data_IF_461987704820
#
_entry.id   IF_461987704820
#
_cell.length_a   1.000
_cell.length_b   1.000
_cell.length_c   1.000
_cell.angle_alpha   90.00
_cell.angle_beta   90.00
_cell.angle_gamma   90.00
#
_symmetry.space_group_name_H-M   'P 1'
#
loop_
_entity.id
_entity.type
_entity.pdbx_description
1 polymer ?
#
# COMPACT_ATOMS: atom_id res chain seq x y z
N UNK A 1 7.57 -15.43 5.59
CA UNK A 1 6.85 -14.37 4.36
C UNK A 1 6.46 -13.59 5.14
N UNK A 2 6.46 -12.22 4.74
CA UNK A 2 5.34 -11.17 5.31
C UNK A 2 4.41 -11.20 4.94
N UNK A 3 3.38 -10.97 5.82
CA UNK A 3 1.72 -10.65 5.86
C UNK A 3 1.51 -9.22 5.91
N UNK A 4 2.69 -8.07 6.46
CA UNK A 4 2.11 -6.46 6.63
C UNK A 4 3.45 -6.21 6.15
N UNK A 5 3.61 -5.11 4.90
CA UNK A 5 4.45 -4.63 4.02
C UNK A 5 4.18 -2.59 3.94
N UNK A 6 5.33 -2.32 4.61
CA UNK A 6 4.60 -0.83 4.69
C UNK A 6 5.69 -0.41 3.86
N UNK A 7 5.14 0.92 2.71
CA UNK A 7 5.21 1.34 1.75
C UNK A 7 5.70 2.55 1.94
N UNK A 8 6.78 3.11 1.44
CA UNK A 8 6.95 4.44 1.65
C UNK A 8 8.19 5.29 0.80
N UNK A 9 8.82 6.40 0.65
CA UNK A 9 9.89 6.67 0.23
C UNK A 9 11.09 6.27 1.84
N UNK A 10 10.72 6.09 2.31
CA UNK A 10 11.48 6.14 3.81
C UNK A 10 10.97 5.60 4.53
N UNK A 11 9.90 4.30 4.71
CA UNK A 11 9.07 3.71 5.52
C UNK A 11 9.98 3.51 6.93
N UNK A 12 9.16 3.82 8.13
CA UNK A 12 9.40 3.64 9.30
C UNK A 12 8.83 2.28 9.90
N UNK A 13 9.78 1.55 10.85
CA UNK A 13 8.95 0.62 11.63
C UNK A 13 8.05 0.89 12.57
N UNK A 14 7.20 0.05 12.00
CA UNK A 14 5.65 0.08 13.37
C UNK A 14 5.53 -0.99 14.23
N UNK A 15 5.67 -0.54 15.40
CA UNK A 15 5.62 -1.13 17.14
C UNK A 15 4.74 -2.40 16.98
N UNK A 16 3.27 -1.78 16.50
CA UNK A 16 2.15 -2.73 16.28
C UNK A 16 2.18 -3.62 15.19
N UNK A 17 3.62 -3.88 14.06
CA UNK A 17 3.88 -4.45 13.26
C UNK A 17 4.73 -4.90 13.11
N UNK A 18 5.47 -5.20 14.19
CA UNK A 18 7.17 -5.44 14.16
C UNK A 18 7.82 -6.48 13.46
N UNK A 19 7.02 -7.23 12.65
CA UNK A 19 7.37 -8.69 11.58
C UNK A 19 7.24 -7.64 10.52
N UNK A 20 7.11 -6.95 10.14
CA UNK A 20 6.28 -6.00 8.86
C UNK A 20 7.35 -5.94 7.87
N UNK A 21 7.42 -5.96 6.62
CA UNK A 21 8.58 -5.78 5.80
C UNK A 21 8.56 -4.44 5.40
N UNK A 22 9.41 -3.99 5.12
CA UNK A 22 9.86 -2.38 4.88
C UNK A 22 10.01 -1.92 3.01
N UNK A 23 9.50 -1.46 2.53
CA UNK A 23 9.88 -1.48 0.80
C UNK A 23 9.70 0.08 0.67
N UNK A 24 11.25 0.68 0.49
CA UNK A 24 11.29 1.80 -0.02
C UNK A 24 11.35 2.02 -1.42
N UNK A 25 9.91 3.26 -1.91
CA UNK A 25 9.90 3.38 -2.87
C UNK A 25 10.07 4.64 -3.72
N UNK A 26 10.89 5.07 -4.29
CA UNK A 26 11.86 6.03 -4.57
C UNK A 26 11.35 6.89 -5.77
N UNK A 27 10.12 7.82 -4.86
CA UNK A 27 9.26 8.99 -5.73
C UNK A 27 8.42 10.12 -4.86
N UNK A 28 9.13 10.99 -5.77
CA UNK A 28 8.89 12.08 -4.52
C UNK A 28 7.26 12.35 -4.14
N UNK A 29 6.51 11.94 -5.04
CA UNK A 29 5.19 12.12 -4.76
C UNK A 29 4.62 10.87 -3.50
N UNK A 30 5.65 9.66 -3.39
CA UNK A 30 5.20 9.21 -2.44
C UNK A 30 6.22 9.64 -0.67
N UNK A 31 4.63 9.95 0.05
CA UNK A 31 5.29 10.37 1.44
C UNK A 31 6.00 9.06 2.23
N UNK A 32 6.95 9.40 3.04
CA UNK A 32 8.35 8.93 3.86
C UNK A 32 7.46 7.18 4.16
N UNK A 33 6.32 7.28 4.97
CA UNK A 33 5.43 6.38 5.29
C UNK A 33 4.32 6.52 4.73
N UNK A 34 3.99 5.89 3.67
CA UNK A 34 2.54 6.42 2.94
C UNK A 34 1.34 5.28 3.00
N UNK A 35 1.63 3.68 3.28
CA UNK A 35 1.09 3.17 3.39
C UNK A 35 1.51 1.96 3.90
N UNK A 36 0.43 0.86 4.45
CA UNK A 36 0.39 0.03 4.54
C UNK A 36 -0.41 -1.49 4.35
N UNK A 37 0.23 -2.77 3.34
CA UNK A 37 -0.55 -3.64 3.36
C UNK A 37 -0.36 -4.75 4.03
N UNK A 38 -2.07 -5.49 4.36
CA UNK A 38 -1.93 -6.45 5.33
C UNK A 38 -2.58 -7.62 4.55
N UNK A 39 -2.22 -8.46 4.85
CA UNK A 39 -2.78 -9.64 4.27
C UNK A 39 -3.74 -10.39 4.96
N UNK A 40 -5.38 -10.33 5.35
CA UNK A 40 -6.07 -10.86 6.18
C UNK A 40 -6.70 -11.88 5.04
N UNK A 41 -6.47 -13.62 5.52
CA UNK A 41 -6.41 -14.89 4.74
C UNK A 41 -6.08 -14.64 3.46
N UNK A 42 -6.47 -14.76 2.38
CA UNK A 42 -5.52 -14.31 1.07
C UNK A 42 -6.08 -13.39 0.72
N UNK A 43 -6.69 -12.15 1.11
CA UNK A 43 -6.80 -10.84 0.46
C UNK A 43 -5.90 -9.71 0.86
N UNK A 44 -5.41 -9.48 0.33
CA UNK A 44 -4.39 -8.22 1.02
C UNK A 44 -5.45 -6.99 0.71
N UNK A 45 -5.07 -5.99 1.64
CA UNK A 45 -5.94 -4.96 2.00
C UNK A 45 -5.04 -3.24 2.26
N UNK A 46 -5.31 -2.34 1.85
CA UNK A 46 -4.26 -1.27 1.61
C UNK A 46 -5.08 -0.49 2.97
N UNK A 47 -4.05 0.11 3.28
CA UNK A 47 -4.45 1.04 4.87
C UNK A 47 -3.47 2.94 4.23
N UNK A 48 -4.01 3.39 4.39
CA UNK A 48 -3.27 5.26 3.83
C UNK A 48 -2.95 4.82 5.08
N UNK A 49 -1.97 5.78 5.75
CA UNK A 49 -1.07 6.46 6.83
C UNK A 49 -1.31 7.94 6.93
N UNK A 50 -2.14 8.16 6.19
CA UNK A 50 -2.10 9.99 6.46
C UNK A 50 -1.22 10.73 5.34
N UNK A 51 -1.25 10.03 4.08
CA UNK A 51 -0.34 10.15 3.42
C UNK A 51 -0.49 11.89 2.47
N UNK A 52 0.13 12.55 2.38
CA UNK A 52 0.14 13.73 1.37
C UNK A 52 -0.77 13.50 0.45
N UNK A 53 -0.55 12.78 -0.72
CA UNK A 53 -0.96 12.66 -2.23
C UNK A 53 -2.24 11.67 -2.03
N UNK A 54 -2.06 10.65 -0.89
CA UNK A 54 -3.34 9.81 -1.06
C UNK A 54 -3.00 8.50 -1.89
N UNK A 55 -3.85 7.48 -1.59
CA UNK A 55 -3.75 6.00 -1.86
C UNK A 55 -4.67 5.81 -2.91
N UNK A 56 -4.93 5.67 -4.44
CA UNK A 56 -6.08 5.08 -5.22
C UNK A 56 -5.98 3.79 -5.19
N UNK A 57 -7.10 3.01 -5.45
CA UNK A 57 -7.19 1.41 -5.57
C UNK A 57 -7.91 1.38 -6.88
N UNK A 58 -7.25 0.63 -7.58
CA UNK A 58 -7.64 0.85 -9.38
C UNK A 58 -8.43 -0.88 -9.60
N UNK A 59 -9.50 -0.87 -9.58
CA UNK A 59 -10.30 -2.75 -9.61
C UNK A 59 -9.84 -3.13 -11.40
N UNK A 60 -10.18 -4.12 -11.40
CA UNK A 60 -10.10 -5.07 -12.92
C UNK A 60 -10.89 -3.77 -14.27
N UNK A 61 -11.75 -3.45 -13.88
CA UNK A 61 -12.49 -2.57 -14.59
C UNK A 61 -12.17 -1.24 -15.51
N UNK A 62 -11.22 -1.08 -14.60
CA UNK A 62 -10.56 0.20 -14.50
C UNK A 62 -10.80 1.55 -13.57
N UNK A 63 -11.90 0.97 -12.56
CA UNK A 63 -12.95 1.82 -11.36
C UNK A 63 -12.01 2.24 -10.50
N UNK A 64 -11.95 3.93 -10.27
CA UNK A 64 -10.84 4.18 -9.01
C UNK A 64 -11.70 4.18 -7.64
N UNK A 65 -11.25 4.16 -6.49
CA UNK A 65 -11.56 4.56 -4.97
C UNK A 65 -10.20 5.13 -4.84
N UNK A 66 -10.68 5.73 -4.28
CA UNK A 66 -9.87 7.37 -3.51
C UNK A 66 -9.87 6.96 -2.17
N UNK A 67 -9.09 6.92 -1.20
CA UNK A 67 -8.49 6.30 0.26
C UNK A 67 -9.15 8.16 1.14
N UNK A 68 -10.07 7.61 1.78
CA UNK A 68 -9.87 8.69 2.67
C UNK A 68 -8.68 8.67 3.92
N UNK A 69 -8.17 9.84 3.95
CA UNK A 69 -7.08 9.74 5.14
C UNK A 69 -7.55 8.63 6.24
N UNK A 70 -6.69 7.64 6.25
CA UNK A 70 -6.00 6.60 7.41
C UNK A 70 -6.97 5.52 7.42
N UNK A 71 -8.04 5.59 5.97
CA UNK A 71 -9.10 5.11 5.43
C UNK A 71 -8.34 3.86 5.21
N UNK A 72 -9.12 2.38 4.39
CA UNK A 72 -8.65 1.00 3.97
C UNK A 72 -9.87 0.29 2.77
N UNK A 73 -8.74 -0.11 2.39
CA UNK A 73 -9.53 -0.99 1.46
C UNK A 73 -9.12 -2.19 0.88
N UNK A 74 -9.93 -2.97 0.08
CA UNK A 74 -9.00 -4.56 -0.57
C UNK A 74 -8.52 -3.99 -1.82
N UNK A 75 -7.13 -4.51 -1.64
CA UNK A 75 -6.28 -3.78 -2.66
C UNK A 75 -6.73 -4.72 -3.67
N UNK A 76 -6.43 -4.08 -4.97
CA UNK A 76 -6.80 -4.95 -6.26
C UNK A 76 -5.64 -4.94 -6.62
N UNK A 77 -5.43 -5.15 -8.29
CA UNK A 77 -3.96 -6.02 -8.86
C UNK A 77 -3.24 -4.57 -8.73
N UNK A 78 -3.85 -3.34 -8.82
CA UNK A 78 -3.40 -1.49 -9.24
C UNK A 78 -3.52 -0.89 -8.33
N UNK A 79 -2.33 -0.02 -7.70
CA UNK A 79 -3.19 1.19 -7.31
C UNK A 79 -2.11 2.26 -7.38
N UNK A 80 -2.19 3.18 -6.51
CA UNK A 80 -1.38 4.62 -7.25
C UNK A 80 -0.95 5.26 -5.85
N UNK A 81 -0.33 5.16 -5.06
CA UNK A 81 0.46 6.15 -3.67
C UNK A 81 1.04 7.10 -4.03
N UNK A 82 0.31 8.56 -4.44
CA UNK A 82 0.81 9.54 -5.06
C UNK A 82 0.43 9.19 -6.55
N UNK A 83 1.99 9.71 -7.39
CA UNK A 83 1.40 9.03 -8.93
C UNK A 83 1.92 8.31 -9.20
N UNK A 84 2.60 7.20 -7.92
CA UNK A 84 3.57 6.10 -8.41
C UNK A 84 2.54 4.87 -8.59
N UNK A 85 2.30 4.30 -9.35
CA UNK A 85 1.69 3.11 -10.10
C UNK A 85 2.32 1.90 -9.80
N UNK A 86 1.60 0.83 -8.81
CA UNK A 86 1.89 -0.14 -8.06
C UNK A 86 1.22 -1.46 -8.72
N UNK A 87 1.42 -2.82 -8.94
CA UNK A 87 1.08 -3.75 -9.10
C UNK A 87 1.33 -4.71 -8.46
N UNK A 88 0.21 -5.43 -7.45
CA UNK A 88 0.19 -6.59 -6.66
C UNK A 88 0.33 -7.91 -7.53
N UNK A 89 1.85 -8.58 -7.91
CA UNK A 89 2.24 -9.67 -8.43
C UNK A 89 1.77 -10.83 -7.62
N UNK A 90 0.98 -11.75 -7.79
CA UNK A 90 1.22 -13.03 -7.11
C UNK A 90 2.51 -13.67 -7.42
N UNK A 91 3.12 -13.91 -6.56
CA UNK A 91 4.28 -14.98 -7.20
C UNK A 91 3.93 -16.38 -7.38
N UNK A 92 4.05 -16.99 -8.73
CA UNK A 92 3.69 -18.40 -9.06
C UNK A 92 5.36 -19.52 -8.57
N UNK A 93 4.81 -20.56 -8.22
CA UNK A 93 5.72 -21.49 -8.40
C UNK A 93 5.64 -22.66 -9.07
#
# INVERSE_FOLDING_TARGET
>A
RAQVVILGRRPSPDPAHSGAQLVALDDVTVSKTHARLELRGEQWHVVDLGSTNGVVVISVTGSELELAPGGEAPAGERMLLGDLELRLVRASR
#
